data_IF_464224599206
#
_entry.id   IF_464224599206
#
_cell.length_a   1.000
_cell.length_b   1.000
_cell.length_c   1.000
_cell.angle_alpha   90.00
_cell.angle_beta   90.00
_cell.angle_gamma   90.00
#
_symmetry.space_group_name_H-M   'P 1'
#
loop_
_entity.id
_entity.type
_entity.pdbx_description
1 polymer ?
#
# COMPACT_ATOMS: atom_id res chain seq x y z
N UNK A 1 20.49 8.69 -2.91
CA UNK A 1 20.14 10.10 -2.06
C UNK A 1 18.97 10.47 -3.11
N UNK A 2 17.41 10.67 -2.18
CA UNK A 2 16.54 11.09 -3.15
C UNK A 2 16.51 12.50 -2.72
N UNK A 3 16.59 13.64 -3.31
CA UNK A 3 16.85 15.03 -3.44
C UNK A 3 15.45 15.27 -3.30
N UNK A 4 15.45 16.59 -2.24
CA UNK A 4 14.25 17.04 -1.90
C UNK A 4 13.05 17.42 -3.49
N UNK A 5 13.55 18.12 -4.52
CA UNK A 5 13.30 17.90 -5.75
C UNK A 5 12.34 16.66 -6.34
N UNK A 6 12.96 16.01 -5.96
CA UNK A 6 12.37 14.66 -6.66
C UNK A 6 11.57 14.38 -6.13
N UNK A 7 10.98 14.68 -4.47
CA UNK A 7 9.87 13.92 -3.51
C UNK A 7 8.87 14.64 -4.07
N UNK A 8 9.28 15.90 -4.14
CA UNK A 8 7.94 17.44 -4.48
C UNK A 8 7.64 16.90 -5.96
N UNK A 9 8.13 16.75 -6.91
CA UNK A 9 7.80 16.09 -8.03
C UNK A 9 6.87 15.01 -8.34
N UNK A 10 7.41 13.87 -7.32
CA UNK A 10 6.51 12.72 -7.20
C UNK A 10 5.11 13.37 -6.63
N UNK A 11 5.14 14.06 -5.23
CA UNK A 11 3.99 14.74 -4.81
C UNK A 11 3.11 15.16 -5.69
N UNK A 12 3.08 15.84 -6.69
CA UNK A 12 2.35 16.62 -8.41
C UNK A 12 2.24 15.80 -8.85
N UNK A 13 3.01 14.53 -9.15
CA UNK A 13 2.85 13.72 -9.86
C UNK A 13 1.63 12.57 -9.67
N UNK A 14 1.55 12.81 -8.18
CA UNK A 14 0.80 11.84 -7.86
C UNK A 14 -0.77 12.33 -7.27
N UNK A 15 -0.61 13.59 -7.27
CA UNK A 15 -1.43 14.22 -7.22
C UNK A 15 -2.32 15.04 -8.58
N UNK A 16 -1.87 14.81 -9.55
CA UNK A 16 -2.24 15.33 -10.71
C UNK A 16 -3.10 13.88 -11.66
N UNK A 17 -2.19 12.70 -11.25
CA UNK A 17 -2.50 11.16 -11.75
C UNK A 17 -4.09 11.25 -10.57
N UNK A 18 -4.52 11.57 -9.61
CA UNK A 18 -5.60 11.44 -8.63
C UNK A 18 -6.90 12.68 -9.50
N UNK A 19 -6.12 13.62 -9.76
CA UNK A 19 -6.83 14.44 -10.41
C UNK A 19 -7.65 14.29 -12.24
N UNK A 20 -6.76 13.52 -12.90
CA UNK A 20 -7.02 13.33 -14.33
C UNK A 20 -7.69 12.29 -14.52
N UNK A 21 -8.75 11.55 -15.01
CA UNK A 21 -9.40 10.30 -15.06
C UNK A 21 -8.33 9.76 -16.80
N UNK A 22 -9.17 8.67 -16.82
CA UNK A 22 -8.66 7.87 -18.55
C UNK A 22 -8.73 8.47 -19.58
N UNK A 23 -9.77 9.49 -19.35
CA UNK A 23 -9.97 10.44 -20.54
C UNK A 23 -9.39 11.51 -21.00
N UNK A 24 -8.69 11.56 -19.96
CA UNK A 24 -7.92 12.58 -19.67
C UNK A 24 -9.00 14.13 -19.51
N UNK A 25 -10.18 13.90 -18.24
CA UNK A 25 -10.86 14.86 -17.95
C UNK A 25 -10.58 14.82 -16.16
N UNK A 26 -10.96 15.81 -16.24
CA UNK A 26 -10.95 16.22 -14.47
C UNK A 26 -12.34 15.27 -13.40
N UNK A 27 -11.29 14.90 -13.05
CA UNK A 27 -12.09 13.67 -11.95
C UNK A 27 -13.36 15.39 -11.11
N UNK A 28 -14.13 14.82 -10.77
CA UNK A 28 -15.12 15.53 -9.58
C UNK A 28 -14.61 15.19 -8.57
N UNK A 29 -14.69 16.19 -7.66
CA UNK A 29 -14.75 16.15 -5.60
C UNK A 29 -15.10 14.99 -5.55
N UNK A 30 -16.63 13.76 -5.72
CA UNK A 30 -16.70 12.79 -5.38
C UNK A 30 -16.01 11.66 -5.90
N UNK A 31 -15.18 11.69 -7.35
CA UNK A 31 -14.73 10.60 -7.51
C UNK A 31 -13.42 10.94 -7.44
N UNK A 32 -13.05 12.06 -6.59
CA UNK A 32 -11.30 12.01 -5.58
C UNK A 32 -11.88 11.43 -4.80
N UNK A 33 -12.78 11.58 -4.20
CA UNK A 33 -12.94 11.25 -2.75
C UNK A 33 -13.25 9.31 -2.83
N UNK A 34 -14.37 9.08 -3.52
CA UNK A 34 -14.78 7.45 -3.64
C UNK A 34 -13.16 6.89 -3.46
N UNK A 35 -11.97 7.74 -4.48
CA UNK A 35 -10.86 6.90 -5.00
C UNK A 35 -10.06 7.06 -3.77
N UNK A 36 -9.88 8.09 -3.23
CA UNK A 36 -9.00 8.56 -1.49
C UNK A 36 -9.54 7.04 -0.75
N UNK A 37 -10.70 7.20 -0.46
CA UNK A 37 -11.45 6.47 0.56
C UNK A 37 -11.44 4.79 0.07
N UNK A 38 -11.20 4.87 -1.38
CA UNK A 38 -10.90 2.70 -1.51
C UNK A 38 -9.27 2.99 -1.50
N UNK A 39 -8.36 3.75 -1.40
CA UNK A 39 -7.27 3.76 -1.31
C UNK A 39 -6.95 3.54 0.23
N UNK A 40 -7.38 4.39 1.31
CA UNK A 40 -7.28 4.32 2.81
C UNK A 40 -7.56 2.21 3.23
N UNK A 41 -9.03 2.26 2.64
CA UNK A 41 -9.42 0.74 2.88
C UNK A 41 -8.53 -0.31 2.28
N UNK A 42 -7.65 -0.54 1.25
CA UNK A 42 -6.76 -1.07 0.55
C UNK A 42 -4.94 -1.38 1.58
N UNK A 43 -5.33 0.22 2.19
CA UNK A 43 -3.81 0.40 2.87
C UNK A 43 -4.25 -0.64 4.13
N UNK A 44 -5.23 -0.35 4.67
CA UNK A 44 -5.79 -0.85 6.35
C UNK A 44 -6.08 -2.50 6.13
N UNK A 45 -6.12 -3.09 5.18
CA UNK A 45 -6.13 -4.61 4.33
C UNK A 45 -5.16 -5.08 4.60
N UNK A 46 -4.22 -4.27 3.78
CA UNK A 46 -2.56 -4.85 3.32
C UNK A 46 -2.02 -4.70 4.84
N UNK A 47 -2.52 -4.02 5.62
CA UNK A 47 -1.46 -3.39 6.95
C UNK A 47 -2.13 -5.00 7.83
N UNK A 48 -3.06 -5.29 7.95
CA UNK A 48 -3.47 -6.25 8.71
C UNK A 48 -3.49 -7.43 8.73
N UNK A 49 -2.91 -7.60 6.69
CA UNK A 49 -2.59 -8.80 6.55
C UNK A 49 -1.21 -9.03 6.79
N UNK A 50 -0.16 -8.06 6.49
CA UNK A 50 1.02 -8.11 7.70
C UNK A 50 1.37 -8.09 8.38
N UNK A 51 0.47 -7.33 8.96
CA UNK A 51 0.38 -7.85 11.13
C UNK A 51 0.26 -9.31 11.40
N UNK A 52 -0.62 -9.64 10.47
CA UNK A 52 -0.73 -11.53 10.60
C UNK A 52 0.02 -11.90 10.40
N UNK A 53 0.39 -11.79 9.02
CA UNK A 53 2.16 -12.23 8.77
C UNK A 53 3.41 -12.49 9.99
N UNK A 54 3.37 -11.13 10.23
CA UNK A 54 4.45 -10.83 11.04
C UNK A 54 3.95 -11.55 12.39
N UNK A 55 2.48 -11.37 12.88
CA UNK A 55 2.36 -12.51 13.91
C UNK A 55 2.62 -13.94 13.80
N UNK A 56 2.73 -14.80 12.72
CA UNK A 56 2.92 -15.96 12.16
C UNK A 56 4.12 -16.32 12.51
N UNK A 57 5.21 -15.33 11.63
CA UNK A 57 6.28 -15.34 12.25
C UNK A 57 7.10 -15.41 13.23
N UNK A 58 6.33 -15.05 14.39
CA UNK A 58 6.66 -14.52 15.42
C UNK A 58 6.19 -15.99 16.80
N UNK A 59 5.28 -16.18 15.55
CA UNK A 59 4.59 -17.37 16.78
C UNK A 59 5.85 -18.93 16.09
N UNK A 60 5.81 -18.93 14.94
CA UNK A 60 6.80 -19.63 14.26
C UNK A 60 8.48 -20.08 15.20
N UNK A 61 8.71 -18.60 15.14
CA UNK A 61 10.24 -18.93 16.13
C UNK A 61 10.04 -18.92 17.49
N UNK A 62 8.66 -18.95 18.49
CA UNK A 62 8.22 -19.20 19.45
C UNK A 62 8.21 -20.95 19.74
N UNK A 63 7.99 -21.10 18.29
CA UNK A 63 7.64 -22.96 18.54
C UNK A 63 8.74 -23.62 18.24
N UNK A 64 10.09 -23.07 17.33
CA UNK A 64 11.01 -23.64 17.62
C UNK A 64 11.17 -24.23 16.34
N UNK A 65 9.79 -24.32 15.24
CA UNK A 65 9.73 -25.55 13.82
C UNK A 65 10.47 -24.44 12.81
N UNK A 66 11.66 -24.85 12.53
CA UNK A 66 12.71 -25.11 11.58
C UNK A 66 11.93 -25.18 10.37
N UNK A 67 12.71 -25.19 9.51
CA UNK A 67 12.05 -25.03 7.58
C UNK A 67 12.01 -26.56 7.72
N UNK A 68 12.76 -27.02 7.93
CA UNK A 68 13.12 -28.76 8.26
C UNK A 68 11.84 -29.47 7.95
N UNK A 69 10.25 -28.89 8.52
CA UNK A 69 9.20 -29.49 8.34
C UNK A 69 8.51 -29.95 7.04
N UNK A 70 9.12 -29.14 6.25
CA UNK A 70 8.53 -29.15 4.90
C UNK A 70 9.09 -29.61 4.03
N UNK A 71 10.88 -30.05 4.01
CA UNK A 71 11.98 -30.82 3.14
C UNK A 71 11.15 -32.33 3.22
N UNK A 72 10.34 -32.54 2.77
CA UNK A 72 10.29 -34.26 2.44
C UNK A 72 9.85 -34.58 0.83
#
# INVERSE_FOLDING_TARGET
>A
MITQYKIEHWKRSLYLSQRIDENLSLRTDKQIEDRLLTRCALMEEFLKDRQALDQFHEWRRDQQVGDEAYGS
#
